data_IF_294297218423
#
_entry.id   IF_294297218423
#
_cell.length_a   1.000
_cell.length_b   1.000
_cell.length_c   1.000
_cell.angle_alpha   90.00
_cell.angle_beta   90.00
_cell.angle_gamma   90.00
#
_symmetry.space_group_name_H-M   'P 1'
#
loop_
_entity.id
_entity.type
_entity.pdbx_description
1 polymer ?
2 branched ?
3 branched ?
4 branched ?
#
# COMPACT_ATOMS: atom_id res chain seq x y z
N UNK A 1 5.00 -26.44 -14.95
CA UNK A 1 5.26 -24.97 -14.88
C UNK A 1 4.38 -24.28 -13.83
N UNK A 2 4.88 -24.16 -12.58
CA UNK A 2 4.11 -23.51 -11.52
C UNK A 2 3.69 -22.13 -11.99
N UNK A 3 2.47 -21.72 -11.66
CA UNK A 3 2.00 -20.41 -12.07
C UNK A 3 3.02 -19.35 -11.63
N UNK A 4 2.81 -18.09 -12.03
CA UNK A 4 3.74 -17.00 -11.67
C UNK A 4 3.65 -16.49 -10.24
N UNK A 5 4.82 -16.19 -9.63
CA UNK A 5 4.94 -15.69 -8.25
C UNK A 5 4.25 -14.35 -8.01
N UNK A 6 3.98 -14.06 -6.74
CA UNK A 6 3.32 -12.82 -6.37
C UNK A 6 3.97 -12.14 -5.16
N UNK A 7 4.10 -10.82 -5.24
CA UNK A 7 4.72 -10.03 -4.19
C UNK A 7 3.75 -9.52 -3.17
N UNK A 8 4.13 -9.62 -1.91
CA UNK A 8 3.28 -9.15 -0.83
C UNK A 8 4.10 -8.24 0.05
N UNK A 9 3.48 -7.20 0.57
CA UNK A 9 4.22 -6.32 1.45
C UNK A 9 3.67 -6.50 2.85
N UNK A 10 4.56 -6.31 3.82
CA UNK A 10 4.19 -6.40 5.21
C UNK A 10 4.94 -5.24 5.81
N UNK A 11 4.23 -4.17 6.18
CA UNK A 11 2.79 -3.91 6.05
C UNK A 11 2.32 -3.91 4.61
N UNK A 12 0.99 -3.88 4.38
CA UNK A 12 0.28 -3.88 3.09
C UNK A 12 0.34 -2.54 2.35
N UNK A 13 0.70 -1.50 3.08
CA UNK A 13 0.78 -0.16 2.53
C UNK A 13 1.87 -0.06 1.47
N UNK A 14 1.47 0.29 0.25
CA UNK A 14 2.40 0.46 -0.86
C UNK A 14 2.75 1.94 -0.99
N UNK A 15 2.30 2.72 -0.01
CA UNK A 15 2.56 4.15 0.10
C UNK A 15 3.04 4.36 1.53
N UNK A 16 4.31 4.69 1.71
CA UNK A 16 4.80 4.87 3.05
C UNK A 16 5.64 6.11 3.18
N UNK A 17 5.73 6.61 4.40
CA UNK A 17 6.53 7.80 4.71
C UNK A 17 8.00 7.51 4.59
N UNK A 18 8.76 8.58 4.54
CA UNK A 18 10.19 8.48 4.45
C UNK A 18 10.59 7.93 5.81
N UNK A 19 11.55 7.02 5.84
CA UNK A 19 12.01 6.48 7.11
C UNK A 19 11.34 5.24 7.69
N UNK A 20 10.22 4.82 7.10
CA UNK A 20 9.53 3.65 7.61
C UNK A 20 10.07 2.41 6.92
N UNK A 21 9.80 1.25 7.48
CA UNK A 21 10.29 0.01 6.90
C UNK A 21 9.15 -0.80 6.36
N UNK A 22 9.43 -1.58 5.33
CA UNK A 22 8.44 -2.43 4.69
C UNK A 22 9.14 -3.66 4.13
N UNK A 23 8.48 -4.81 4.20
CA UNK A 23 9.09 -6.04 3.71
C UNK A 23 8.36 -6.60 2.50
N UNK A 24 9.13 -6.97 1.48
CA UNK A 24 8.55 -7.54 0.28
C UNK A 24 8.82 -9.02 0.24
N UNK A 25 7.79 -9.80 -0.01
CA UNK A 25 7.98 -11.22 -0.04
C UNK A 25 7.46 -11.84 -1.31
N UNK A 26 8.25 -12.72 -1.92
CA UNK A 26 7.79 -13.37 -3.13
C UNK A 26 6.92 -14.59 -2.75
N UNK A 27 5.76 -14.66 -3.38
CA UNK A 27 4.75 -15.72 -3.18
C UNK A 27 5.10 -17.22 -3.14
N UNK A 28 4.09 -18.02 -2.80
CA UNK A 28 4.22 -19.47 -2.77
C UNK A 28 4.19 -20.04 -4.19
N UNK A 29 5.20 -20.85 -4.50
CA UNK A 29 5.30 -21.45 -5.82
C UNK A 29 5.27 -22.98 -5.70
N UNK A 30 5.82 -23.47 -4.58
CA UNK A 30 5.88 -24.88 -4.28
C UNK A 30 5.83 -24.96 -2.75
N UNK A 31 5.66 -26.19 -2.28
CA UNK A 31 5.69 -26.52 -0.84
C UNK A 31 7.11 -26.26 -0.48
N UNK A 32 7.93 -26.96 -1.27
CA UNK A 32 9.42 -26.97 -1.19
C UNK A 32 9.97 -25.65 -0.67
N UNK A 36 16.45 -20.11 -5.41
CA UNK A 36 17.19 -18.90 -5.90
C UNK A 36 16.23 -17.71 -6.19
N UNK A 37 16.30 -16.63 -5.40
CA UNK A 37 15.41 -15.50 -5.64
C UNK A 37 16.11 -14.43 -6.45
N UNK A 38 15.35 -13.63 -7.21
CA UNK A 38 15.89 -12.52 -8.00
C UNK A 38 14.95 -11.33 -7.95
N UNK A 39 15.36 -10.28 -7.25
CA UNK A 39 14.55 -9.08 -7.10
C UNK A 39 14.93 -8.01 -8.10
N UNK A 40 13.91 -7.36 -8.65
CA UNK A 40 14.15 -6.31 -9.61
C UNK A 40 13.53 -4.99 -9.16
N UNK A 41 14.39 -4.03 -8.85
CA UNK A 41 13.95 -2.72 -8.41
C UNK A 41 14.00 -1.74 -9.57
N UNK A 42 12.82 -1.31 -10.03
CA UNK A 42 12.71 -0.38 -11.15
C UNK A 42 13.25 -1.09 -12.39
N UNK A 43 13.31 -2.41 -12.30
CA UNK A 43 13.79 -3.21 -13.40
C UNK A 43 15.27 -3.55 -13.38
N UNK A 44 15.98 -3.21 -12.31
CA UNK A 44 17.40 -3.52 -12.26
C UNK A 44 17.69 -4.60 -11.22
N UNK A 45 18.20 -5.74 -11.67
CA UNK A 45 18.49 -6.83 -10.76
C UNK A 45 19.14 -6.29 -9.48
N UNK A 46 18.56 -6.69 -8.36
CA UNK A 46 19.03 -6.29 -7.05
C UNK A 46 20.11 -7.23 -6.58
N UNK A 47 21.00 -6.73 -5.73
CA UNK A 47 22.06 -7.56 -5.19
C UNK A 47 21.46 -8.44 -4.09
N UNK A 48 20.15 -8.34 -3.93
CA UNK A 48 19.43 -9.12 -2.94
C UNK A 48 18.95 -10.40 -3.62
N UNK A 49 19.26 -11.53 -3.01
CA UNK A 49 18.88 -12.82 -3.58
C UNK A 49 17.95 -13.65 -2.70
N UNK A 50 17.73 -13.21 -1.47
CA UNK A 50 16.86 -13.94 -0.54
C UNK A 50 15.38 -13.73 -0.86
N UNK A 51 14.53 -14.64 -0.38
CA UNK A 51 13.09 -14.58 -0.63
C UNK A 51 12.39 -13.30 -0.18
N UNK A 52 12.97 -12.60 0.79
CA UNK A 52 12.37 -11.38 1.28
C UNK A 52 13.27 -10.18 1.15
N UNK A 53 12.72 -9.11 0.59
CA UNK A 53 13.43 -7.86 0.40
C UNK A 53 13.02 -6.86 1.48
N UNK A 54 13.96 -6.51 2.33
CA UNK A 54 13.70 -5.57 3.40
C UNK A 54 14.12 -4.16 3.06
N UNK A 55 13.17 -3.23 3.15
CA UNK A 55 13.44 -1.83 2.89
C UNK A 55 13.41 -1.11 4.23
N UNK A 56 14.59 -0.81 4.74
CA UNK A 56 14.73 -0.14 6.02
C UNK A 56 14.94 1.36 5.78
N UNK A 57 14.34 2.17 6.65
CA UNK A 57 14.42 3.62 6.56
C UNK A 57 14.25 3.99 5.10
N UNK A 58 13.00 3.97 4.65
CA UNK A 58 12.66 4.26 3.27
C UNK A 58 13.19 5.59 2.81
N UNK A 59 13.66 5.61 1.57
CA UNK A 59 14.20 6.81 0.97
C UNK A 59 13.47 6.93 -0.35
N UNK A 60 13.01 8.13 -0.69
CA UNK A 60 12.30 8.34 -1.95
C UNK A 60 12.88 7.46 -3.06
N UNK A 61 14.19 7.24 -3.01
CA UNK A 61 14.87 6.42 -4.01
C UNK A 61 14.33 5.00 -4.03
N UNK A 62 13.73 4.59 -2.92
CA UNK A 62 13.16 3.26 -2.81
C UNK A 62 11.79 3.18 -3.48
N UNK A 63 11.26 4.33 -3.90
CA UNK A 63 9.98 4.38 -4.58
C UNK A 63 10.23 3.67 -5.89
N UNK A 64 9.16 3.35 -6.62
CA UNK A 64 9.30 2.67 -7.89
C UNK A 64 8.65 1.30 -7.95
N UNK A 65 8.82 0.64 -9.09
CA UNK A 65 8.27 -0.69 -9.36
C UNK A 65 9.19 -1.76 -8.81
N UNK A 66 8.65 -2.95 -8.59
CA UNK A 66 9.44 -4.07 -8.10
C UNK A 66 8.86 -5.35 -8.66
N UNK A 67 9.73 -6.31 -8.95
CA UNK A 67 9.31 -7.61 -9.46
C UNK A 67 10.22 -8.63 -8.80
N UNK A 68 9.72 -9.85 -8.67
CA UNK A 68 10.52 -10.91 -8.09
C UNK A 68 10.25 -12.10 -8.98
N UNK A 69 11.31 -12.89 -9.22
CA UNK A 69 11.20 -14.06 -10.10
C UNK A 69 12.05 -15.24 -9.73
N UNK A 70 11.47 -16.39 -9.90
CA UNK A 70 12.23 -17.56 -9.77
C UNK A 70 12.75 -17.86 -11.19
N UNK A 71 13.89 -18.56 -11.24
CA UNK A 71 14.53 -18.94 -12.49
C UNK A 71 13.57 -19.61 -13.43
N UNK A 72 13.56 -19.07 -14.66
CA UNK A 72 12.74 -19.51 -15.81
C UNK A 72 11.24 -19.76 -15.53
N UNK A 73 10.78 -19.08 -14.52
CA UNK A 73 9.37 -18.98 -14.23
C UNK A 73 9.19 -17.50 -14.40
N UNK A 74 8.30 -17.13 -15.25
CA UNK A 74 8.14 -15.72 -15.53
C UNK A 74 7.92 -14.88 -14.33
N UNK A 75 8.53 -13.71 -14.43
CA UNK A 75 8.47 -12.69 -13.39
C UNK A 75 7.06 -12.42 -12.86
N UNK A 76 7.04 -11.79 -11.69
CA UNK A 76 5.79 -11.45 -11.02
C UNK A 76 5.16 -10.21 -11.63
N UNK A 77 3.99 -9.83 -11.13
CA UNK A 77 3.34 -8.63 -11.62
C UNK A 77 3.97 -7.53 -10.80
N UNK A 78 4.25 -6.38 -11.42
CA UNK A 78 4.87 -5.22 -10.77
C UNK A 78 4.09 -4.66 -9.60
N UNK A 79 4.83 -4.21 -8.59
CA UNK A 79 4.24 -3.61 -7.39
C UNK A 79 4.89 -2.25 -7.25
N UNK A 80 4.07 -1.22 -7.20
CA UNK A 80 4.60 0.12 -7.09
C UNK A 80 4.57 0.70 -5.71
N UNK A 81 5.75 0.96 -5.19
CA UNK A 81 5.92 1.53 -3.88
C UNK A 81 6.07 3.03 -4.06
N UNK A 82 5.73 3.81 -3.05
CA UNK A 82 5.88 5.26 -3.14
C UNK A 82 6.08 5.89 -1.77
N UNK A 83 7.26 6.47 -1.57
CA UNK A 83 7.63 7.13 -0.30
C UNK A 83 7.19 8.59 -0.23
N UNK A 84 6.57 8.95 0.89
CA UNK A 84 6.08 10.30 1.08
C UNK A 84 6.75 11.06 2.20
N UNK A 85 6.43 12.34 2.27
CA UNK A 85 6.93 13.19 3.32
C UNK A 85 5.78 14.15 3.49
N UNK A 86 5.01 13.98 4.55
CA UNK A 86 3.90 14.87 4.84
C UNK A 86 3.35 14.52 6.20
N UNK A 87 2.53 15.40 6.76
CA UNK A 87 1.92 15.16 8.07
C UNK A 87 0.93 14.01 8.01
N UNK A 88 0.06 14.02 7.00
CA UNK A 88 -0.94 12.97 6.85
C UNK A 88 -0.75 12.22 5.57
N UNK A 89 -1.03 10.94 5.61
CA UNK A 89 -0.90 10.12 4.44
C UNK A 89 -2.01 9.13 4.45
N UNK A 90 -2.73 9.05 3.34
CA UNK A 90 -3.81 8.10 3.23
C UNK A 90 -3.23 6.81 2.65
N UNK A 91 -3.20 5.75 3.45
CA UNK A 91 -2.68 4.48 2.98
C UNK A 91 -3.82 3.58 2.57
N UNK A 92 -3.55 2.74 1.59
CA UNK A 92 -4.60 1.89 1.11
C UNK A 92 -4.11 0.50 0.93
N UNK A 93 -4.97 -0.44 1.26
CA UNK A 93 -4.70 -1.85 1.12
C UNK A 93 -4.19 -2.07 -0.30
N UNK A 94 -4.98 -1.60 -1.25
CA UNK A 94 -4.60 -1.68 -2.65
C UNK A 94 -5.31 -0.54 -3.39
N UNK A 95 -4.73 -0.13 -4.51
CA UNK A 95 -5.28 0.97 -5.27
C UNK A 95 -6.24 0.45 -6.33
N UNK A 96 -6.11 -0.83 -6.64
CA UNK A 96 -6.98 -1.48 -7.61
C UNK A 96 -7.56 -2.69 -6.89
N UNK A 97 -8.85 -2.63 -6.60
CA UNK A 97 -9.50 -3.72 -5.88
C UNK A 97 -10.56 -4.45 -6.67
N UNK A 98 -10.49 -5.78 -6.60
CA UNK A 98 -11.43 -6.63 -7.30
C UNK A 98 -12.74 -6.66 -6.55
N UNK A 99 -13.77 -6.11 -7.20
CA UNK A 99 -15.11 -6.06 -6.65
C UNK A 99 -15.32 -7.21 -5.68
N UNK A 100 -16.06 -6.93 -4.61
CA UNK A 100 -16.35 -7.96 -3.63
C UNK A 100 -15.29 -8.23 -2.58
N UNK A 101 -14.08 -7.71 -2.79
CA UNK A 101 -12.99 -7.91 -1.84
C UNK A 101 -13.00 -6.83 -0.74
N UNK A 102 -12.11 -6.94 0.26
CA UNK A 102 -12.08 -5.94 1.32
C UNK A 102 -11.19 -4.79 0.98
N UNK A 103 -11.63 -3.60 1.37
CA UNK A 103 -10.88 -2.39 1.11
C UNK A 103 -10.64 -1.70 2.44
N UNK A 104 -9.39 -1.43 2.77
CA UNK A 104 -9.16 -0.74 4.00
C UNK A 104 -8.27 0.45 3.78
N UNK A 105 -8.55 1.49 4.54
CA UNK A 105 -7.84 2.74 4.45
C UNK A 105 -7.27 3.08 5.77
N UNK A 106 -6.37 4.04 5.74
CA UNK A 106 -5.74 4.45 6.96
C UNK A 106 -5.20 5.82 6.86
N UNK A 107 -5.69 6.68 7.74
CA UNK A 107 -5.23 8.06 7.82
C UNK A 107 -4.04 7.93 8.74
N UNK A 108 -2.87 7.70 8.13
CA UNK A 108 -1.61 7.51 8.85
C UNK A 108 -0.82 8.78 9.14
N UNK A 109 -0.63 9.11 10.41
CA UNK A 109 0.12 10.30 10.75
C UNK A 109 1.62 10.04 10.74
N UNK A 110 2.39 11.09 10.50
CA UNK A 110 3.84 10.98 10.47
C UNK A 110 4.29 10.43 11.81
N UNK A 111 5.34 9.61 11.80
CA UNK A 111 5.87 9.01 13.02
C UNK A 111 4.74 8.48 13.87
N UNK A 112 3.72 7.93 13.21
CA UNK A 112 2.57 7.42 13.92
C UNK A 112 2.11 8.45 14.94
N UNK A 113 1.92 9.69 14.48
CA UNK A 113 1.46 10.72 15.39
C UNK A 113 -0.03 10.62 15.60
N UNK A 114 -0.45 11.10 16.77
CA UNK A 114 -1.84 11.09 17.13
C UNK A 114 -2.64 12.06 16.27
N UNK A 115 -3.64 11.52 15.59
CA UNK A 115 -4.48 12.35 14.77
C UNK A 115 -5.89 12.13 15.31
N UNK A 116 -6.64 13.20 15.48
CA UNK A 116 -7.98 13.06 15.99
C UNK A 116 -8.95 13.55 14.94
N UNK A 117 -10.22 13.66 15.30
CA UNK A 117 -11.21 14.16 14.38
C UNK A 117 -10.96 13.64 12.96
N UNK A 118 -10.55 12.38 12.84
CA UNK A 118 -10.30 11.82 11.50
C UNK A 118 -11.58 11.67 10.67
N UNK A 119 -11.44 11.76 9.36
CA UNK A 119 -12.61 11.68 8.50
C UNK A 119 -12.18 11.34 7.09
N UNK A 120 -12.65 10.22 6.57
CA UNK A 120 -12.29 9.87 5.22
C UNK A 120 -13.39 10.36 4.30
N UNK A 121 -13.03 10.59 3.04
CA UNK A 121 -13.97 11.08 2.06
C UNK A 121 -13.78 10.37 0.75
N UNK A 122 -14.88 10.08 0.07
CA UNK A 122 -14.79 9.47 -1.24
C UNK A 122 -15.41 10.52 -2.12
N UNK A 123 -14.63 11.04 -3.06
CA UNK A 123 -15.11 12.05 -3.99
C UNK A 123 -15.78 13.19 -3.22
N UNK A 124 -14.97 13.90 -2.44
CA UNK A 124 -15.46 15.02 -1.66
C UNK A 124 -16.35 14.64 -0.51
N UNK A 125 -17.30 13.75 -0.75
CA UNK A 125 -18.25 13.32 0.27
C UNK A 125 -17.71 12.32 1.29
N UNK A 126 -18.07 12.54 2.55
CA UNK A 126 -17.63 11.68 3.65
C UNK A 126 -18.17 10.27 3.50
N UNK A 127 -17.39 9.27 3.90
CA UNK A 127 -17.88 7.90 3.83
C UNK A 127 -18.31 7.54 5.24
N UNK A 128 -19.49 6.96 5.35
CA UNK A 128 -20.05 6.57 6.63
C UNK A 128 -20.28 5.07 6.72
N UNK A 129 -20.21 4.58 7.96
CA UNK A 129 -20.42 3.18 8.26
C UNK A 129 -19.36 2.19 7.80
N UNK A 130 -18.10 2.61 7.75
CA UNK A 130 -17.06 1.67 7.38
C UNK A 130 -16.67 1.04 8.69
N UNK A 131 -16.09 -0.15 8.67
CA UNK A 131 -15.69 -0.69 9.96
C UNK A 131 -14.48 0.12 10.37
N UNK A 132 -14.68 1.02 11.32
CA UNK A 132 -13.58 1.84 11.79
C UNK A 132 -12.99 1.31 13.07
N UNK A 133 -11.74 1.68 13.28
CA UNK A 133 -11.00 1.27 14.45
C UNK A 133 -9.81 2.20 14.31
N UNK A 134 -9.50 2.94 15.36
CA UNK A 134 -8.41 3.90 15.32
C UNK A 134 -7.31 3.48 14.35
N UNK A 135 -7.17 2.17 14.17
CA UNK A 135 -6.19 1.62 13.26
C UNK A 135 -6.58 1.72 11.78
N UNK A 136 -7.82 1.39 11.41
CA UNK A 136 -8.27 1.48 10.02
C UNK A 136 -9.78 1.38 9.80
N UNK A 137 -10.19 1.48 8.53
CA UNK A 137 -11.59 1.38 8.13
C UNK A 137 -11.69 0.38 6.99
N UNK A 138 -12.70 -0.48 7.01
CA UNK A 138 -12.86 -1.47 5.94
C UNK A 138 -14.27 -1.49 5.35
N UNK A 139 -14.41 -2.13 4.20
CA UNK A 139 -15.69 -2.20 3.55
C UNK A 139 -15.62 -3.26 2.47
N UNK A 140 -16.75 -3.88 2.15
CA UNK A 140 -16.75 -4.89 1.08
C UNK A 140 -16.73 -4.10 -0.23
N UNK A 141 -15.79 -4.42 -1.11
CA UNK A 141 -15.68 -3.71 -2.38
C UNK A 141 -16.93 -3.74 -3.25
N UNK A 142 -17.30 -2.56 -3.76
CA UNK A 142 -18.46 -2.35 -4.64
C UNK A 142 -17.93 -1.60 -5.86
N UNK A 143 -18.64 -1.65 -6.97
CA UNK A 143 -18.16 -0.90 -8.12
C UNK A 143 -18.45 0.57 -7.79
N UNK A 144 -19.33 0.78 -6.82
CA UNK A 144 -19.70 2.12 -6.39
C UNK A 144 -18.61 2.75 -5.54
N UNK A 145 -17.95 1.91 -4.73
CA UNK A 145 -16.89 2.36 -3.85
C UNK A 145 -15.75 2.98 -4.65
N UNK A 146 -15.72 2.73 -5.95
CA UNK A 146 -14.69 3.31 -6.80
C UNK A 146 -14.73 4.83 -6.69
N UNK A 147 -13.57 5.45 -6.84
CA UNK A 147 -13.48 6.90 -6.74
C UNK A 147 -12.19 7.33 -6.09
N UNK A 148 -12.05 8.63 -5.86
CA UNK A 148 -10.84 9.18 -5.24
C UNK A 148 -11.04 9.42 -3.74
N UNK A 149 -10.05 9.03 -2.95
CA UNK A 149 -10.11 9.19 -1.50
C UNK A 149 -9.08 10.16 -0.98
N UNK A 150 -9.27 10.55 0.27
CA UNK A 150 -8.39 11.48 0.97
C UNK A 150 -8.95 11.70 2.40
N UNK A 151 -8.11 11.65 3.42
CA UNK A 151 -8.65 11.86 4.75
C UNK A 151 -8.18 13.17 5.32
N UNK A 152 -8.78 13.55 6.44
CA UNK A 152 -8.44 14.78 7.14
C UNK A 152 -8.36 14.42 8.62
N UNK A 153 -7.75 15.29 9.41
CA UNK A 153 -7.63 15.01 10.82
C UNK A 153 -6.87 16.12 11.48
N UNK A 154 -7.11 16.29 12.77
CA UNK A 154 -6.43 17.33 13.52
C UNK A 154 -5.15 16.81 14.15
N UNK A 155 -4.08 17.58 14.01
CA UNK A 155 -2.79 17.23 14.59
C UNK A 155 -2.39 18.41 15.46
N UNK A 156 -1.95 18.13 16.68
CA UNK A 156 -1.58 19.20 17.59
C UNK A 156 -2.75 20.14 17.87
N UNK A 157 -3.12 20.96 16.89
CA UNK A 157 -4.26 21.89 17.03
C UNK A 157 -4.82 22.25 15.65
N UNK A 158 -4.13 21.77 14.63
CA UNK A 158 -4.50 22.08 13.26
C UNK A 158 -5.15 20.95 12.49
N UNK A 159 -5.77 21.32 11.39
CA UNK A 159 -6.47 20.36 10.59
C UNK A 159 -5.77 20.20 9.28
N UNK A 160 -5.32 18.98 9.02
CA UNK A 160 -4.66 18.68 7.75
C UNK A 160 -5.52 17.89 6.80
N UNK A 161 -4.95 17.62 5.65
CA UNK A 161 -5.68 16.89 4.66
C UNK A 161 -4.62 16.14 3.92
N UNK A 162 -4.94 14.95 3.46
CA UNK A 162 -3.95 14.18 2.75
C UNK A 162 -4.08 14.41 1.26
N UNK A 163 -3.10 13.89 0.53
CA UNK A 163 -3.07 13.97 -0.92
C UNK A 163 -4.18 13.04 -1.37
N UNK A 164 -5.03 13.50 -2.29
CA UNK A 164 -6.07 12.55 -2.68
C UNK A 164 -5.42 11.25 -3.20
N UNK A 165 -6.25 10.22 -3.33
CA UNK A 165 -5.82 8.92 -3.80
C UNK A 165 -6.89 8.37 -4.74
N UNK A 166 -6.47 7.65 -5.78
CA UNK A 166 -7.43 7.08 -6.71
C UNK A 166 -7.58 5.57 -6.60
N UNK A 167 -8.78 5.16 -6.22
CA UNK A 167 -9.12 3.75 -6.03
C UNK A 167 -10.19 3.28 -7.01
N UNK A 168 -9.93 2.14 -7.64
CA UNK A 168 -10.85 1.57 -8.61
C UNK A 168 -11.27 0.15 -8.21
N UNK A 169 -12.57 -0.10 -8.26
CA UNK A 169 -13.07 -1.41 -7.91
C UNK A 169 -13.50 -2.12 -9.18
N UNK A 170 -12.55 -2.80 -9.82
CA UNK A 170 -12.82 -3.51 -11.06
C UNK A 170 -13.91 -4.56 -10.87
N UNK A 171 -15.10 -4.27 -11.41
CA UNK A 171 -16.26 -5.16 -11.33
C UNK A 171 -16.01 -6.49 -12.04
X LIG B 1 13.03 0.27 10.89
X LIG B 1 12.67 1.01 12.18
X LIG B 1 13.96 1.36 12.92
X LIG B 1 14.91 0.16 13.06
X LIG B 1 15.04 -0.63 11.74
X LIG B 1 15.75 -1.96 11.90
X LIG B 1 10.64 2.32 12.17
X LIG B 1 9.90 3.52 11.59
X LIG B 1 11.94 2.22 11.88
X LIG B 1 13.65 1.87 14.21
X LIG B 1 16.21 0.65 13.41
X LIG B 1 13.74 -0.92 11.20
X LIG B 1 15.84 -2.64 10.65
X LIG B 1 10.04 1.50 12.87
X LIG B 2 16.72 0.26 14.63
X LIG B 2 18.20 -0.11 14.46
X LIG B 2 18.84 -0.38 15.83
X LIG B 2 18.59 0.80 16.77
X LIG B 2 17.09 1.10 16.84
X LIG B 2 16.79 2.32 17.68
X LIG B 2 19.14 -1.30 12.59
X LIG B 2 19.32 -2.62 11.86
X LIG B 2 18.31 -1.29 13.63
X LIG B 2 20.23 -0.58 15.68
X LIG B 2 19.08 0.47 18.06
X LIG B 2 16.58 1.38 15.52
X LIG B 2 15.55 2.89 17.32
X LIG B 2 19.74 -0.29 12.20
X LIG C 1 12.54 4.19 -9.16
X LIG C 1 13.50 5.19 -8.51
X LIG C 1 12.67 6.16 -7.66
X LIG C 1 11.67 6.89 -8.56
X LIG C 1 10.83 5.84 -9.33
X LIG C 1 9.89 6.43 -10.36
X LIG C 1 15.62 4.10 -8.24
X LIG C 1 16.72 3.60 -7.31
X LIG C 1 14.48 4.50 -7.69
X LIG C 1 13.51 7.10 -6.99
X LIG C 1 10.79 7.69 -7.74
X LIG C 1 11.67 4.89 -10.03
X LIG C 1 8.69 5.67 -10.46
X LIG C 1 15.81 4.11 -9.46
X LIG C 2 10.97 9.05 -7.66
X LIG C 2 9.73 9.67 -7.03
X LIG C 2 9.92 11.18 -6.89
X LIG C 2 11.18 11.46 -6.07
X LIG C 2 12.38 10.73 -6.67
X LIG C 2 13.62 10.85 -5.81
X LIG C 2 7.55 8.73 -7.30
X LIG C 2 6.30 8.60 -8.15
X LIG C 2 8.57 9.38 -7.83
X LIG C 2 8.79 11.75 -6.24
X LIG C 2 11.44 12.88 -6.09
X LIG C 2 12.10 9.31 -6.82
X LIG C 2 14.70 10.16 -6.41
X LIG C 2 7.59 8.24 -6.16
X LIG C 3 11.91 13.41 -4.91
X LIG C 3 13.08 14.36 -5.21
X LIG C 3 13.51 15.13 -3.96
X LIG C 3 12.27 15.75 -3.26
X LIG C 3 11.20 14.68 -3.02
X LIG C 3 9.94 15.18 -2.31
X LIG C 3 12.71 15.27 -6.24
X LIG C 3 14.44 16.18 -4.37
X LIG C 3 12.62 16.33 -2.01
X LIG C 3 10.82 14.10 -4.28
X LIG C 3 8.87 15.37 -3.26
X LIG C 4 14.90 17.06 -3.37
X LIG C 4 16.15 17.83 -3.85
X LIG C 4 17.39 16.92 -3.92
X LIG C 4 17.58 16.13 -2.62
X LIG C 4 16.27 15.45 -2.19
X LIG C 4 16.36 14.79 -0.83
X LIG C 4 16.40 18.90 -2.96
X LIG C 4 18.55 17.72 -4.16
X LIG C 4 18.58 15.14 -2.81
X LIG C 4 15.19 16.41 -2.13
X LIG C 4 16.00 15.70 0.21
X LIG C 5 8.16 16.60 -3.26
X LIG C 5 8.79 17.70 -2.37
X LIG C 5 8.59 17.35 -0.91
X LIG C 5 7.10 17.16 -0.62
X LIG C 5 6.50 16.10 -1.58
X LIG C 5 4.98 15.97 -1.46
X LIG C 5 8.14 18.95 -2.64
X LIG C 5 9.10 18.39 -0.09
X LIG C 5 6.94 16.72 0.72
X LIG C 5 6.78 16.43 -2.96
X LIG C 5 4.33 17.20 -1.77
X LIG D 1 -18.97 -9.05 -0.50
X LIG D 1 -19.09 -10.40 0.23
X LIG D 1 -19.20 -11.52 -0.82
X LIG D 1 -20.48 -11.23 -1.60
X LIG D 1 -20.23 -9.92 -2.33
X LIG D 1 -21.41 -9.53 -3.23
X LIG D 1 -18.09 -10.27 2.42
X LIG D 1 -17.39 -11.12 3.46
X LIG D 1 -17.97 -10.61 1.13
X LIG D 1 -19.23 -12.78 -0.18
X LIG D 1 -20.94 -12.29 -2.50
X LIG D 1 -20.09 -8.86 -1.36
X LIG D 1 -22.47 -8.94 -2.44
X LIG D 1 -18.75 -9.31 2.78
X LIG D 2 -20.12 -13.30 -2.95
X LIG D 2 -20.99 -14.55 -3.04
X LIG D 2 -20.28 -15.70 -3.74
X LIG D 2 -19.85 -15.22 -5.12
X LIG D 2 -18.97 -13.96 -4.99
X LIG D 2 -18.64 -13.39 -6.35
X LIG D 2 -22.61 -14.58 -1.26
X LIG D 2 -22.89 -14.84 0.21
X LIG D 2 -21.42 -14.96 -1.72
X LIG D 2 -21.16 -16.81 -3.85
X LIG D 2 -19.13 -16.25 -5.78
X LIG D 2 -19.67 -12.92 -4.27
X LIG D 2 -18.59 -11.97 -6.31
X LIG D 2 -23.47 -14.05 -1.97
X LIG D 3 -23.67 -8.68 -3.12
X LIG D 3 -24.77 -9.61 -2.62
X LIG D 3 -25.17 -9.34 -1.18
X LIG D 3 -25.53 -7.82 -1.01
X LIG D 3 -24.42 -6.94 -1.58
X LIG D 3 -24.80 -5.49 -1.57
X LIG D 3 -24.45 -10.97 -2.83
X LIG D 3 -26.26 -10.22 -0.78
X LIG D 3 -26.76 -7.55 -1.66
X LIG D 3 -24.06 -7.33 -2.94
X LIG E 1 -9.23 10.08 -9.79
X LIG E 1 -8.32 10.34 -10.98
X LIG E 1 -8.80 11.55 -11.79
X LIG E 1 -10.32 11.53 -12.07
X LIG E 1 -11.14 11.08 -10.85
X LIG E 1 -12.58 10.75 -11.23
X LIG E 1 -5.93 10.07 -11.17
X LIG E 1 -4.54 10.56 -10.78
X LIG E 1 -6.97 10.60 -10.52
X LIG E 1 -8.10 11.58 -13.02
X LIG E 1 -10.72 12.87 -12.41
X LIG E 1 -10.58 9.89 -10.25
X LIG E 1 -12.74 9.36 -11.47
X LIG E 1 -6.06 9.23 -12.06
X LIG E 2 -11.61 13.05 -13.46
X LIG E 2 -12.42 14.34 -13.19
X LIG E 2 -13.24 14.74 -14.41
X LIG E 2 -12.36 14.79 -15.66
X LIG E 2 -11.63 13.45 -15.82
X LIG E 2 -10.70 13.42 -17.02
X LIG E 2 -13.08 14.73 -10.90
X LIG E 2 -14.06 14.45 -9.77
X LIG E 2 -13.31 14.12 -12.06
X LIG E 2 -13.83 16.02 -14.19
X LIG E 2 -13.17 15.04 -16.81
X LIG E 2 -10.83 13.19 -14.65
X LIG E 2 -9.90 12.24 -17.01
X LIG E 2 -12.13 15.49 -10.71
#
# INVERSE_FOLDING_TARGET
VPQKPKVSLNPPWNRIFKGENVTLTCNGNNFFEVSSTKWFHNGSLSEETNSSLNIVNAKFEDSGEYKCQHQQVNESEPVYLEVFSDWLLLQASAEVVMEGQPLFLRCHGWRNWDVYKVIYYKDGEALKYWYENHNISITNATVEDSGTYYCTGKVWQLDYESEPLNITVCKA
NAG C1 C2 C3 C4 C5 C6 C7 C8 N2 O3 O4 O5 O6 O7
NAG C1 C2 C3 C4 C5 C6 C7 C8 N2 O3 O4 O5 O6 O7
NAG C1 C2 C3 C4 C5 C6 C7 C8 N2 O3 O4 O5 O6 O7
NAG C1 C2 C3 C4 C5 C6 C7 C8 N2 O3 O4 O5 O6 O7
BMA C1 C2 C3 C4 C5 C6 O2 O3 O4 O5 O6
MAN C1 C2 C3 C4 C5 C6 O2 O3 O4 O5 O6
MAN C1 C2 C3 C4 C5 C6 O2 O3 O4 O5 O6
NAG C1 C2 C3 C4 C5 C6 C7 C8 N2 O3 O4 O5 O6 O7
NAG C1 C2 C3 C4 C5 C6 C7 C8 N2 O3 O4 O5 O6 O7
FUC C1 C2 C3 C4 C5 C6 O2 O3 O4 O5
NAG C1 C2 C3 C4 C5 C6 C7 C8 N2 O3 O4 O5 O6 O7
NAG C1 C2 C3 C4 C5 C6 C7 C8 N2 O3 O4 O5 O6 O7
#
